data_IF_849509458989
#
_entry.id   IF_849509458989
#
_cell.length_a   1.000
_cell.length_b   1.000
_cell.length_c   1.000
_cell.angle_alpha   90.00
_cell.angle_beta   90.00
_cell.angle_gamma   90.00
#
_symmetry.space_group_name_H-M   'P 1'
#
loop_
_entity.id
_entity.type
_entity.pdbx_description
1 polymer ?
#
# COMPACT_ATOMS: atom_id res chain seq x y z
N UNK A 1 -10.54 1.14 -9.50
CA UNK A 1 -10.45 -0.42 -9.95
C UNK A 1 -11.41 -0.84 -10.04
N UNK A 2 -11.94 -1.72 -10.74
CA UNK A 2 -12.79 -3.26 -10.98
C UNK A 2 -12.38 -4.43 -11.19
N UNK A 3 -12.58 -5.64 -10.48
CA UNK A 3 -12.47 -6.53 -10.83
C UNK A 3 -13.61 -7.69 -10.43
N UNK A 4 -13.20 -9.02 -11.30
CA UNK A 4 -14.53 -9.83 -11.41
C UNK A 4 -14.77 -10.09 -9.77
N UNK A 5 -13.84 -10.60 -8.55
CA UNK A 5 -14.07 -11.42 -7.34
C UNK A 5 -13.62 -10.68 -6.55
N UNK A 6 -13.87 -10.50 -5.31
CA UNK A 6 -12.94 -10.00 -4.11
C UNK A 6 -12.05 -10.40 -4.15
N UNK A 7 -10.86 -10.62 -3.51
CA UNK A 7 -9.38 -11.07 -3.45
C UNK A 7 -9.00 -10.94 -1.84
N UNK A 8 -8.53 -11.87 -1.28
CA UNK A 8 -7.29 -11.20 0.00
C UNK A 8 -5.32 -11.58 -1.21
N UNK A 9 -4.80 -10.90 -0.80
CA UNK A 9 -2.89 -10.95 -0.71
C UNK A 9 -2.80 -11.01 0.83
N UNK A 10 -1.82 -11.99 0.89
CA UNK A 10 -0.82 -11.77 1.78
C UNK A 10 0.59 -11.47 1.56
N UNK A 11 1.02 -10.00 2.02
CA UNK A 11 2.07 -9.52 1.85
C UNK A 11 3.50 -10.36 2.67
N UNK A 12 3.93 -10.92 2.35
CA UNK A 12 5.28 -11.85 2.87
C UNK A 12 5.99 -10.82 3.15
N UNK A 13 6.21 -9.87 2.87
CA UNK A 13 7.65 -8.95 3.28
C UNK A 13 6.96 -7.86 4.72
N UNK A 14 5.95 -7.72 4.73
CA UNK A 14 5.19 -7.28 5.68
C UNK A 14 4.42 -7.49 6.39
N UNK A 15 4.29 -8.92 6.85
CA UNK A 15 3.46 -10.76 7.27
C UNK A 15 2.12 -9.90 6.97
N UNK A 16 1.61 -8.63 6.29
CA UNK A 16 -0.04 -8.20 6.57
C UNK A 16 -0.89 -8.79 5.01
N UNK A 17 -1.91 -9.36 5.76
CA UNK A 17 -3.26 -9.83 4.89
C UNK A 17 -4.19 -8.36 4.26
N UNK A 18 -4.23 -8.36 3.13
CA UNK A 18 -5.30 -6.99 2.82
C UNK A 18 -6.29 -7.76 1.83
N UNK A 19 -7.41 -7.06 2.23
CA UNK A 19 -8.51 -7.46 1.29
C UNK A 19 -8.85 -6.40 0.57
N UNK A 20 -9.58 -6.97 -0.77
CA UNK A 20 -9.43 -6.11 -2.08
C UNK A 20 -10.97 -6.53 -2.55
N UNK A 21 -11.83 -5.28 -2.13
CA UNK A 21 -13.34 -5.65 -2.69
C UNK A 21 -12.90 -5.49 -4.24
N UNK A 22 -14.37 -5.86 -4.77
CA UNK A 22 -14.84 -5.99 -6.47
C UNK A 22 -14.34 -4.53 -6.97
N UNK A 23 -14.76 -3.34 -5.94
CA UNK A 23 -14.84 -1.95 -6.13
C UNK A 23 -13.48 -1.56 -5.51
N UNK A 24 -12.56 -0.87 -6.61
CA UNK A 24 -11.48 0.05 -5.70
C UNK A 24 -11.68 1.20 -5.85
N UNK A 25 -11.97 2.42 -4.91
CA UNK A 25 -12.11 3.93 -5.31
C UNK A 25 -11.36 4.48 -4.73
N UNK A 26 -10.59 5.95 -5.12
CA UNK A 26 -10.12 6.59 -4.30
C UNK A 26 -10.09 8.06 -5.12
N UNK A 27 -9.88 8.74 -5.08
CA UNK A 27 -9.37 10.50 -5.74
C UNK A 27 -7.36 9.89 -5.70
N UNK A 28 -7.21 10.52 -6.70
CA UNK A 28 -5.91 10.22 -6.95
C UNK A 28 -4.82 11.51 -7.63
N UNK A 29 -4.24 11.57 -6.58
CA UNK A 29 -3.00 12.65 -6.80
C UNK A 29 -1.52 12.30 -6.78
N UNK A 30 -0.70 13.22 -7.72
CA UNK A 30 0.78 13.05 -7.26
C UNK A 30 1.36 12.19 -6.13
N UNK A 31 1.10 10.92 -6.27
CA UNK A 31 2.39 10.11 -5.35
C UNK A 31 1.23 9.88 -4.06
N UNK A 32 -0.19 9.78 -4.21
CA UNK A 32 -1.22 10.26 -3.52
C UNK A 32 -2.34 9.53 -3.59
N UNK A 33 -3.34 9.00 -2.73
CA UNK A 33 -4.84 8.10 -2.91
C UNK A 33 -5.51 8.41 -1.56
N UNK A 34 -6.53 9.19 -2.08
CA UNK A 34 -7.34 9.84 -0.66
C UNK A 34 -8.88 9.29 -1.00
N UNK A 35 -9.43 9.14 0.51
CA UNK A 35 -10.67 8.61 0.54
C UNK A 35 -10.99 7.54 0.15
N UNK A 36 -9.93 6.77 0.35
CA UNK A 36 -9.76 4.75 -0.67
C UNK A 36 -10.77 4.31 -0.01
N UNK A 37 -11.74 3.26 -0.50
CA UNK A 37 -12.36 2.70 -0.66
C UNK A 37 -12.19 0.96 -1.46
N UNK A 38 -12.86 0.02 -0.67
CA UNK A 38 -12.59 -1.35 -0.86
C UNK A 38 -11.70 -1.88 -0.83
N UNK A 39 -10.24 -1.34 0.20
CA UNK A 39 -9.33 -1.76 0.36
C UNK A 39 -9.14 -1.77 1.96
N UNK A 40 -8.90 -3.12 2.73
CA UNK A 40 -8.89 -3.09 4.17
C UNK A 40 -7.57 -4.29 4.67
N UNK A 41 -6.72 -3.83 5.92
CA UNK A 41 -5.36 -4.02 6.12
C UNK A 41 -5.96 -5.34 7.59
N UNK A 42 -5.72 -6.58 7.37
CA UNK A 42 -6.12 -7.31 8.15
C UNK A 42 -4.87 -6.89 9.54
N UNK A 43 -5.19 -6.34 10.70
CA UNK A 43 -4.68 -6.00 11.96
C UNK A 43 -5.29 -6.66 13.20
N UNK A 44 -4.32 -7.76 14.28
CA UNK A 44 -4.94 -8.52 15.24
C UNK A 44 -5.65 -9.47 14.41
N UNK A 45 -6.73 -9.17 15.25
CA UNK A 45 -8.10 -10.08 15.00
C UNK A 45 -9.07 -8.92 13.78
N UNK A 46 -8.65 -7.88 13.70
CA UNK A 46 -10.08 -7.17 12.99
C UNK A 46 -9.18 -6.35 11.47
N UNK A 47 -10.49 -6.18 10.68
CA UNK A 47 -10.53 -5.54 9.26
C UNK A 47 -10.46 -4.20 9.52
N UNK A 48 -9.14 -3.68 9.33
CA UNK A 48 -9.02 -2.00 8.97
C UNK A 48 -9.17 -1.20 7.83
N UNK A 49 -9.73 -0.74 7.48
CA UNK A 49 -10.00 -0.06 6.12
C UNK A 49 -8.75 0.89 6.13
N UNK A 50 -8.24 1.03 4.92
CA UNK A 50 -7.70 2.16 4.31
C UNK A 50 -7.94 3.34 3.52
N UNK A 51 -7.87 3.84 4.16
CA UNK A 51 -8.32 5.16 3.73
C UNK A 51 -7.24 6.70 2.79
N UNK A 52 -6.34 6.52 2.83
CA UNK A 52 -5.00 7.51 2.40
C UNK A 52 -4.17 6.39 2.21
N UNK A 53 -3.24 6.53 1.06
CA UNK A 53 -2.04 6.08 0.67
C UNK A 53 -1.54 7.07 0.47
N UNK A 54 0.12 7.38 0.23
CA UNK A 54 0.97 8.60 0.01
C UNK A 54 2.50 8.32 0.57
N UNK A 55 3.21 8.61 -1.03
CA UNK A 55 4.50 8.91 -1.03
C UNK A 55 4.82 10.29 -0.76
N UNK A 56 5.79 10.34 0.56
CA UNK A 56 5.74 11.87 1.08
C UNK A 56 6.24 12.57 0.29
N UNK A 57 7.29 12.46 -0.49
CA UNK A 57 8.36 12.63 -1.83
C UNK A 57 8.62 11.92 -2.88
N UNK A 58 8.71 13.04 -3.95
CA UNK A 58 9.26 12.13 -5.10
C UNK A 58 10.39 10.87 -5.03
N UNK A 59 11.52 11.31 -4.22
CA UNK A 59 12.54 10.42 -3.72
C UNK A 59 12.26 9.58 -2.79
N UNK A 60 10.82 9.49 -1.94
CA UNK A 60 10.45 8.99 -0.81
C UNK A 60 10.82 7.54 -1.16
N UNK A 61 11.41 6.65 -0.31
CA UNK A 61 11.53 5.36 -0.43
C UNK A 61 10.66 4.47 0.33
N UNK A 62 9.53 5.63 0.75
CA UNK A 62 8.50 5.12 2.18
C UNK A 62 7.05 5.65 1.41
N UNK A 63 6.18 4.10 1.75
CA UNK A 63 4.73 4.50 1.35
C UNK A 63 3.91 4.71 2.87
N UNK A 64 3.85 5.76 2.60
CA UNK A 64 2.78 5.88 3.93
C UNK A 64 0.84 5.84 4.29
N UNK A 65 0.44 4.73 5.03
CA UNK A 65 -0.78 4.53 4.93
C UNK A 65 -1.73 4.82 6.07
N UNK A 66 -2.72 5.96 6.06
CA UNK A 66 -3.80 5.83 7.19
C UNK A 66 -5.09 4.97 7.39
N UNK A 67 -5.53 5.19 8.13
CA UNK A 67 -6.42 4.57 8.87
C UNK A 67 -8.01 5.44 9.13
N UNK A 68 -8.99 5.50 8.94
CA UNK A 68 -9.88 6.19 9.41
C UNK A 68 -9.54 6.63 11.08
N UNK A 69 -9.48 6.31 11.80
CA UNK A 69 -8.67 6.57 13.30
C UNK A 69 -7.59 7.50 13.03
N UNK A 70 -7.42 7.74 12.09
CA UNK A 70 -5.84 8.97 11.74
C UNK A 70 -4.49 8.25 12.33
N UNK A 71 -4.82 6.53 12.72
CA UNK A 71 -3.47 5.92 12.75
C UNK A 71 -2.69 5.80 11.08
N UNK A 72 -1.36 6.20 11.21
CA UNK A 72 -0.60 5.66 10.58
C UNK A 72 0.66 4.84 10.30
N UNK A 73 0.67 4.07 9.14
CA UNK A 73 1.74 3.24 8.96
C UNK A 73 2.64 3.57 8.13
N UNK A 74 3.96 3.89 7.77
CA UNK A 74 4.98 3.62 6.87
C UNK A 74 5.71 2.29 6.74
N UNK A 75 5.96 2.45 5.32
CA UNK A 75 6.50 0.79 4.78
C UNK A 75 7.80 1.57 4.16
N UNK A 76 8.47 0.35 3.74
CA UNK A 76 9.65 0.81 2.78
C UNK A 76 8.95 0.38 1.57
N UNK A 77 9.18 1.08 0.14
CA UNK A 77 8.53 0.62 -1.09
C UNK A 77 8.99 -0.82 -1.54
N UNK A 78 10.30 -0.88 -1.54
CA UNK A 78 10.69 -2.58 -1.68
C UNK A 78 9.96 -3.73 -0.91
N UNK A 79 9.33 -3.34 0.20
CA UNK A 79 8.43 -4.51 0.65
C UNK A 79 7.44 -4.60 -0.29
N UNK A 80 6.82 -4.07 -1.41
CA UNK A 80 5.83 -4.40 -2.36
C UNK A 80 6.34 -4.53 -3.45
N UNK A 81 7.34 -5.15 -3.56
CA UNK A 81 8.20 -4.77 -5.13
C UNK A 81 8.72 -6.65 -5.17
N UNK A 82 8.35 -6.78 -6.59
CA UNK A 82 8.67 -8.26 -6.96
C UNK A 82 10.12 -8.03 -6.77
N UNK A 83 11.59 -9.03 -6.86
CA UNK A 83 12.77 -9.82 -6.68
C UNK A 83 13.58 -8.74 -7.76
N UNK A 84 12.95 -8.74 -9.49
CA UNK A 84 13.37 -7.83 -10.63
C UNK A 84 13.30 -6.34 -10.18
N UNK A 85 11.84 -5.92 -9.99
CA UNK A 85 11.47 -4.93 -9.31
C UNK A 85 12.86 -4.26 -8.16
N UNK A 86 12.68 -4.95 -7.12
CA UNK A 86 13.69 -4.71 -6.56
C UNK A 86 15.26 -4.53 -7.27
N UNK A 87 15.66 -5.01 -7.37
CA UNK A 87 17.59 -5.06 -8.13
C UNK A 87 17.01 -4.05 -8.79
N UNK A 88 16.26 -3.85 -9.89
CA UNK A 88 16.01 -2.61 -10.98
C UNK A 88 16.63 -1.13 -9.61
N UNK A 89 15.81 -1.04 -8.59
CA UNK A 89 15.38 -0.29 -7.78
C UNK A 89 17.18 0.12 -6.98
N UNK A 90 17.68 -0.75 -6.18
CA UNK A 90 18.58 -0.69 -5.98
C UNK A 90 20.06 -0.40 -7.12
N UNK A 91 19.76 -0.63 -8.37
CA UNK A 91 20.93 0.12 -9.55
C UNK A 91 20.31 1.49 -9.56
N UNK A 92 19.44 1.92 -9.70
CA UNK A 92 19.04 3.63 -10.13
C UNK A 92 19.41 4.44 -8.56
N UNK A 93 19.38 3.57 -7.24
CA UNK A 93 19.28 4.17 -6.25
C UNK A 93 20.48 3.32 -5.18
N UNK A 94 21.77 3.57 -5.52
CA UNK A 94 22.98 3.30 -5.22
C UNK A 94 22.88 3.22 -4.06
N UNK A 95 22.84 2.29 -2.33
CA UNK A 95 22.73 2.98 -1.33
C UNK A 95 24.62 3.67 -1.18
N UNK A 96 24.25 4.87 -0.49
CA UNK A 96 25.40 5.98 -0.13
C UNK A 96 26.25 5.51 1.04
#
# INVERSE_FOLDING_TARGET
MKQSTPYEHFFEATKTRVSYAVEVTAYVDKGCMKKMTGVKSKQMLMWVPIVEMTLKEPKSEKIYFKTPMGLGKAYHVTLYMDEEEKRNFYLENPKK
#
